data_IF_431524334131
#
_entry.id   IF_431524334131
#
_cell.length_a   1.000
_cell.length_b   1.000
_cell.length_c   1.000
_cell.angle_alpha   90.00
_cell.angle_beta   90.00
_cell.angle_gamma   90.00
#
_symmetry.space_group_name_H-M   'P 1'
#
loop_
_entity.id
_entity.type
_entity.pdbx_description
1 polymer ?
#
# COMPACT_ATOMS: atom_id res chain seq x y z
N UNK A 1 -25.35 43.22 1.25
CA UNK A 1 -23.82 43.14 2.48
C UNK A 1 -24.18 41.63 2.45
N UNK A 2 -23.71 40.54 1.77
CA UNK A 2 -23.33 39.60 2.23
C UNK A 2 -22.57 39.07 3.45
N UNK A 3 -22.55 38.53 4.37
CA UNK A 3 -21.85 38.07 5.59
C UNK A 3 -20.72 37.32 5.41
N UNK A 4 -19.49 37.65 5.73
CA UNK A 4 -17.89 37.30 5.56
C UNK A 4 -18.20 36.21 6.29
N UNK A 5 -18.31 34.57 5.85
CA UNK A 5 -17.85 33.30 6.55
C UNK A 5 -16.00 33.11 7.05
N UNK A 6 -16.31 33.68 8.07
CA UNK A 6 -14.95 33.36 9.04
C UNK A 6 -14.14 32.09 8.46
N UNK A 7 -13.73 31.53 7.65
CA UNK A 7 -13.15 29.95 7.74
C UNK A 7 -11.71 30.58 8.33
N UNK A 8 -11.23 30.93 9.25
CA UNK A 8 -9.89 30.76 9.78
C UNK A 8 -9.37 29.99 10.98
N UNK A 9 -10.46 28.78 11.25
CA UNK A 9 -10.08 28.00 12.22
C UNK A 9 -9.63 26.83 11.90
N UNK A 10 -10.09 26.24 11.06
CA UNK A 10 -9.43 24.95 10.43
C UNK A 10 -8.08 24.40 9.97
N UNK A 11 -7.64 25.99 9.26
CA UNK A 11 -7.18 25.17 8.29
C UNK A 11 -5.59 25.44 9.03
N UNK A 12 -5.04 26.06 10.26
CA UNK A 12 -4.08 26.17 11.14
C UNK A 12 -3.50 24.94 11.92
N UNK A 13 -4.89 23.94 12.64
CA UNK A 13 -4.48 23.28 13.40
C UNK A 13 -4.61 21.90 12.23
N UNK A 14 -4.57 21.91 11.05
CA UNK A 14 -4.02 20.82 9.91
C UNK A 14 -2.94 20.96 9.62
N UNK A 15 -2.37 22.38 9.46
CA UNK A 15 -0.74 22.40 8.99
C UNK A 15 0.17 22.66 9.86
N UNK A 16 -0.08 22.85 11.48
CA UNK A 16 0.57 22.72 12.61
C UNK A 16 0.63 20.87 12.70
N UNK A 17 -0.43 20.07 12.55
CA UNK A 17 -0.08 18.83 12.61
C UNK A 17 -0.01 18.32 11.75
N UNK A 18 0.64 18.57 10.26
CA UNK A 18 1.65 18.25 9.31
C UNK A 18 2.86 18.58 9.35
N UNK A 19 3.26 19.55 10.55
CA UNK A 19 4.87 20.19 10.62
C UNK A 19 5.28 19.19 11.31
N UNK A 20 4.36 18.53 12.72
CA UNK A 20 4.89 18.03 13.49
C UNK A 20 5.05 16.49 13.30
N UNK A 21 5.14 15.75 12.20
CA UNK A 21 5.59 14.71 12.05
C UNK A 21 7.02 14.65 11.59
N UNK A 22 7.94 14.02 12.26
CA UNK A 22 9.35 13.73 11.86
C UNK A 22 9.46 13.67 9.99
N UNK A 23 10.33 14.80 9.77
CA UNK A 23 10.62 14.98 8.64
C UNK A 23 11.61 13.86 8.71
N UNK A 24 10.97 12.08 8.08
CA UNK A 24 11.24 11.22 7.71
C UNK A 24 12.70 11.15 7.02
N UNK A 25 13.65 10.68 7.25
CA UNK A 25 14.74 10.63 6.24
C UNK A 25 14.45 9.82 5.17
N UNK A 26 14.76 10.97 4.40
CA UNK A 26 14.05 10.42 2.86
C UNK A 26 13.96 8.65 2.17
N UNK A 27 14.52 8.40 3.10
CA UNK A 27 14.80 6.96 3.38
C UNK A 27 14.02 5.64 3.04
N UNK A 28 12.75 6.14 3.88
CA UNK A 28 11.77 4.76 4.13
C UNK A 28 10.72 4.63 2.79
N UNK A 29 10.54 3.46 2.07
CA UNK A 29 9.23 3.60 0.94
C UNK A 29 8.01 3.94 1.83
N UNK A 30 7.78 3.31 3.03
CA UNK A 30 6.72 3.58 3.38
C UNK A 30 6.42 3.50 4.60
N UNK A 31 5.83 4.48 5.44
CA UNK A 31 5.67 4.96 7.03
C UNK A 31 4.06 5.05 6.82
N UNK A 32 3.70 4.37 8.09
CA UNK A 32 2.07 4.50 8.39
C UNK A 32 1.90 4.01 9.67
N UNK A 33 0.85 5.22 10.10
CA UNK A 33 0.48 4.89 12.05
C UNK A 33 -0.77 5.25 11.86
N UNK A 34 -1.53 4.24 12.59
CA UNK A 34 -2.75 3.75 13.21
C UNK A 34 -3.57 3.89 12.24
N UNK A 35 -3.07 3.30 10.76
CA UNK A 35 -4.22 3.71 9.62
C UNK A 35 -5.49 3.11 9.60
N UNK A 36 -6.40 3.53 9.19
CA UNK A 36 -8.02 2.58 9.26
C UNK A 36 -8.49 2.84 7.84
N UNK A 37 -9.53 2.36 7.54
CA UNK A 37 -10.79 2.35 6.57
C UNK A 37 -11.83 1.48 7.55
N UNK A 38 -12.77 2.56 7.52
CA UNK A 38 -14.08 1.80 8.12
C UNK A 38 -14.90 0.67 7.61
N UNK A 39 -15.03 -0.49 8.35
CA UNK A 39 -15.69 -1.75 7.78
C UNK A 39 -14.30 -2.38 7.17
N UNK A 40 -13.34 -2.17 7.25
CA UNK A 40 -12.44 -2.99 6.39
C UNK A 40 -11.05 -3.39 7.15
N UNK A 41 -10.71 -2.61 7.70
CA UNK A 41 -9.78 -2.70 8.81
C UNK A 41 -9.16 -1.75 10.07
N UNK A 42 -8.48 -1.64 10.59
CA UNK A 42 -8.54 -0.27 11.64
C UNK A 42 -6.51 -0.38 12.38
N UNK A 43 -6.53 0.49 12.57
CA UNK A 43 -5.07 0.29 13.39
C UNK A 43 -3.48 -0.28 13.49
N UNK A 44 -3.60 -0.27 11.74
CA UNK A 44 -2.62 -0.77 11.50
C UNK A 44 -1.18 -0.51 11.33
N UNK A 45 -0.16 -0.21 11.49
CA UNK A 45 1.11 0.39 11.52
C UNK A 45 2.22 -0.44 10.69
N UNK A 46 2.77 0.15 9.71
CA UNK A 46 3.59 -0.39 8.63
C UNK A 46 5.13 0.48 8.74
N UNK A 47 5.98 -0.01 8.57
CA UNK A 47 7.29 0.72 8.34
C UNK A 47 8.17 -0.49 7.57
N UNK A 48 8.35 0.25 6.01
CA UNK A 48 8.92 -0.01 5.20
C UNK A 48 10.17 0.08 4.67
N UNK A 49 11.14 -0.23 4.83
CA UNK A 49 12.35 0.66 4.20
C UNK A 49 12.59 -0.26 2.82
N UNK A 50 12.92 0.59 2.05
CA UNK A 50 13.95 0.36 1.14
C UNK A 50 14.46 -0.93 0.82
N UNK A 51 13.87 -1.66 -0.57
CA UNK A 51 14.35 -3.07 -1.01
C UNK A 51 14.28 -4.19 -0.26
N UNK A 52 12.91 -4.20 1.18
CA UNK A 52 12.04 -5.05 1.67
C UNK A 52 11.29 -5.51 0.96
N UNK A 53 11.08 -6.71 1.44
CA UNK A 53 9.44 -7.62 0.86
C UNK A 53 8.63 -7.73 2.13
N UNK A 54 7.52 -7.31 2.47
CA UNK A 54 6.03 -7.52 3.33
C UNK A 54 5.59 -8.10 2.65
N UNK A 55 4.66 -8.24 3.63
CA UNK A 55 3.66 -8.99 3.75
C UNK A 55 2.51 -8.28 4.27
N UNK A 56 1.01 -8.30 4.32
CA UNK A 56 -0.45 -8.25 4.55
C UNK A 56 -0.99 -9.31 4.45
N UNK A 57 -1.71 -10.42 5.64
CA UNK A 57 -2.08 -11.07 5.09
C UNK A 57 -3.13 -10.94 6.49
N UNK A 58 -4.72 -11.43 5.66
CA UNK A 58 -5.78 -11.48 6.64
C UNK A 58 -7.34 -11.54 5.41
N UNK A 59 -8.28 -11.21 6.00
CA UNK A 59 -9.51 -11.29 4.78
C UNK A 59 -9.19 -10.13 3.39
N UNK A 60 -9.94 -11.00 2.48
CA UNK A 60 -9.21 -10.44 0.68
C UNK A 60 -9.57 -8.73 1.14
N UNK A 61 -11.07 -8.27 1.52
CA UNK A 61 -11.56 -7.34 1.60
C UNK A 61 -10.27 -6.12 2.06
N UNK A 62 -9.85 -6.79 3.51
CA UNK A 62 -9.48 -5.64 4.22
C UNK A 62 -7.74 -5.70 3.46
N UNK A 63 -7.68 -6.94 3.02
CA UNK A 63 -6.08 -6.87 1.93
C UNK A 63 -6.18 -5.86 1.04
N UNK A 64 -6.62 -6.08 0.29
CA UNK A 64 -7.05 -5.63 -1.00
C UNK A 64 -6.96 -3.72 -0.26
N UNK A 65 -7.95 -3.31 0.71
CA UNK A 65 -7.80 -2.04 1.06
C UNK A 65 -6.58 -1.67 1.43
N UNK A 66 -5.74 -2.69 2.34
CA UNK A 66 -4.45 -2.07 2.61
C UNK A 66 -3.24 -1.72 1.74
N UNK A 67 -3.89 -2.05 0.59
CA UNK A 67 -2.61 -2.31 -0.52
C UNK A 67 -3.32 -0.94 -1.27
N UNK A 68 -4.92 -0.86 -1.79
CA UNK A 68 -5.37 0.53 -2.26
C UNK A 68 -5.30 1.61 -1.33
N UNK A 69 -5.07 1.65 -0.09
CA UNK A 69 -4.93 2.91 0.45
C UNK A 69 -3.59 3.04 0.31
N UNK A 70 -2.12 2.31 0.83
CA UNK A 70 -1.24 2.85 0.17
C UNK A 70 -0.91 3.12 -1.10
N UNK A 71 -0.97 1.96 -1.83
CA UNK A 71 -1.29 2.83 -3.40
C UNK A 71 -1.69 4.28 -3.56
N UNK A 72 -2.25 5.14 -2.54
CA UNK A 72 -3.10 6.35 -2.75
C UNK A 72 -4.50 6.38 -3.79
N UNK A 73 -5.31 5.40 -3.69
CA UNK A 73 -6.49 4.86 -4.42
C UNK A 73 -7.60 4.26 -3.93
N UNK A 74 -7.41 4.49 -2.18
CA UNK A 74 -8.63 4.79 -1.54
C UNK A 74 -8.23 5.36 -0.08
N UNK A 75 -9.09 6.48 -0.04
CA UNK A 75 -8.44 7.23 1.46
C UNK A 75 -8.55 6.23 2.66
N UNK A 76 -8.09 7.12 3.35
CA UNK A 76 -7.97 6.72 4.96
C UNK A 76 -9.09 7.63 5.72
N UNK A 77 -9.41 6.80 6.60
CA UNK A 77 -10.57 7.73 7.30
C UNK A 77 -10.05 8.20 8.45
N UNK A 78 -8.91 8.01 8.80
CA UNK A 78 -8.51 8.05 10.31
C UNK A 78 -6.85 7.21 9.96
N UNK A 79 -6.05 7.67 11.22
CA UNK A 79 -4.37 7.51 11.11
C UNK A 79 -3.51 8.29 10.41
N UNK A 80 -2.80 8.09 9.95
CA UNK A 80 -1.24 8.88 8.80
C UNK A 80 -0.50 8.07 8.00
N UNK A 81 -0.26 8.38 6.79
CA UNK A 81 0.68 7.97 5.98
C UNK A 81 1.19 8.43 5.45
N UNK A 82 2.32 8.03 5.07
CA UNK A 82 3.90 8.24 4.03
C UNK A 82 3.80 6.94 3.16
N UNK A 83 3.67 7.17 2.23
CA UNK A 83 3.60 6.11 1.24
C UNK A 83 4.81 6.76 -0.57
N UNK A 84 6.12 6.09 -0.81
CA UNK A 84 6.80 6.59 -1.60
C UNK A 84 7.54 8.17 -1.14
N UNK A 85 7.83 8.30 0.01
CA UNK A 85 8.11 9.36 0.74
C UNK A 85 7.02 10.87 0.47
N UNK A 86 5.28 10.21 0.58
CA UNK A 86 4.47 11.32 -0.25
C UNK A 86 3.51 11.21 0.54
N UNK A 87 3.37 12.57 1.69
CA UNK A 87 2.11 12.28 2.64
C UNK A 87 0.81 12.33 1.61
N UNK A 88 -0.48 11.17 2.22
CA UNK A 88 -1.73 11.13 1.80
C UNK A 88 -2.67 11.26 2.96
N UNK A 89 -3.53 12.13 2.46
CA UNK A 89 -4.16 11.67 1.29
C UNK A 89 -3.66 12.98 0.27
N UNK A 90 -2.99 14.00 0.48
CA UNK A 90 -2.85 15.59 0.00
C UNK A 90 -2.22 15.01 -1.24
N UNK A 91 -1.18 14.13 -1.78
CA UNK A 91 -0.26 13.70 -2.88
C UNK A 91 -0.56 11.96 -3.43
N UNK A 92 -2.06 11.87 -3.27
CA UNK A 92 -2.14 10.73 -3.44
C UNK A 92 -2.66 10.63 -5.27
N UNK A 93 -1.91 11.57 -5.68
CA UNK A 93 -2.22 11.35 -7.25
C UNK A 93 -0.48 11.43 -7.77
N UNK A 94 0.35 11.46 -7.20
CA UNK A 94 2.05 11.42 -7.13
C UNK A 94 2.41 9.81 -6.87
N UNK A 95 1.80 9.56 -5.72
CA UNK A 95 2.02 8.01 -4.69
C UNK A 95 1.39 7.39 -6.16
N UNK A 96 0.29 7.46 -6.52
CA UNK A 96 0.09 6.92 -7.53
C UNK A 96 0.96 6.50 -8.80
N UNK A 97 1.78 7.79 -9.31
CA UNK A 97 2.58 7.24 -10.16
C UNK A 97 4.02 6.73 -10.01
N UNK A 98 4.45 6.72 -8.31
CA UNK A 98 5.69 5.73 -7.84
C UNK A 98 5.26 4.74 -7.07
N UNK A 99 4.07 4.00 -7.14
CA UNK A 99 3.15 3.05 -6.81
C UNK A 99 2.84 2.02 -8.07
N UNK A 100 3.38 0.90 -8.12
CA UNK A 100 3.14 -0.31 -9.12
C UNK A 100 1.94 -1.31 -8.49
N UNK A 101 0.77 -0.74 -8.75
CA UNK A 101 -0.21 -1.41 -8.29
C UNK A 101 -0.31 -3.09 -9.19
N UNK A 102 -0.12 -4.21 -9.36
CA UNK A 102 -0.53 -5.36 -9.30
C UNK A 102 -1.20 -6.61 -8.68
N UNK A 103 -2.43 -6.76 -9.25
CA UNK A 103 -3.53 -7.82 -9.00
C UNK A 103 -3.06 -8.94 -9.91
N UNK A 104 -2.82 -10.17 -8.87
CA UNK A 104 -2.79 -11.06 -9.23
C UNK A 104 -3.75 -11.88 -10.11
N UNK A 105 -5.17 -11.98 -9.47
CA UNK A 105 -6.41 -12.34 -10.04
C UNK A 105 -6.63 -11.72 -11.29
N UNK A 106 -5.81 -10.76 -11.63
CA UNK A 106 -6.22 -10.04 -12.98
C UNK A 106 -6.21 -11.53 -13.78
N UNK A 107 -6.87 -11.43 -14.92
CA UNK A 107 -6.32 -12.24 -15.87
C UNK A 107 -5.37 -11.97 -16.78
N UNK A 108 -4.95 -10.60 -16.90
CA UNK A 108 -4.33 -10.19 -17.99
C UNK A 108 -2.55 -9.61 -16.86
N UNK A 109 -2.53 -10.51 -15.49
CA UNK A 109 -1.35 -10.63 -14.68
C UNK A 109 -0.17 -10.60 -14.95
N UNK A 110 0.00 -11.84 -15.66
CA UNK A 110 0.88 -12.37 -16.13
C UNK A 110 2.06 -11.31 -17.59
N UNK A 111 0.93 -10.62 -18.11
CA UNK A 111 1.39 -9.73 -19.03
C UNK A 111 2.04 -8.53 -18.62
N UNK A 112 1.11 -7.71 -17.67
CA UNK A 112 1.56 -6.87 -16.96
C UNK A 112 2.73 -7.12 -16.48
N UNK A 113 2.91 -8.38 -15.58
CA UNK A 113 4.10 -8.36 -14.93
C UNK A 113 5.34 -8.54 -15.65
N UNK A 114 5.06 -8.88 -17.16
CA UNK A 114 6.10 -8.66 -18.19
C UNK A 114 6.62 -7.49 -18.93
N UNK A 115 5.58 -6.61 -18.88
CA UNK A 115 4.96 -5.02 -19.31
C UNK A 115 6.48 -4.51 -18.10
N UNK A 116 6.08 -4.68 -16.70
CA UNK A 116 7.13 -4.05 -15.63
C UNK A 116 8.28 -4.50 -15.79
N UNK A 117 8.78 -5.43 -15.94
CA UNK A 117 9.97 -6.21 -15.98
C UNK A 117 10.35 -5.43 -17.32
N UNK A 118 9.74 -5.39 -18.28
CA UNK A 118 10.36 -4.47 -19.78
C UNK A 118 10.65 -3.41 -19.74
N UNK A 119 10.30 -2.14 -18.81
CA UNK A 119 10.00 -1.01 -18.14
C UNK A 119 11.06 -1.04 -17.40
N UNK A 120 11.49 -1.75 -16.51
CA UNK A 120 12.52 -1.83 -15.50
C UNK A 120 13.78 -1.53 -16.48
N UNK A 121 13.67 -2.66 -16.93
CA UNK A 121 15.22 -2.77 -17.79
C UNK A 121 15.40 -1.71 -18.29
N UNK A 122 15.34 -0.92 -18.75
CA UNK A 122 14.78 -0.05 -19.78
C UNK A 122 15.18 1.95 -19.33
N UNK A 123 14.27 1.53 -18.17
CA UNK A 123 14.65 2.82 -17.55
C UNK A 123 15.70 2.93 -16.86
N UNK A 124 16.33 4.29 -16.81
CA UNK A 124 17.78 4.75 -16.19
C UNK A 124 17.58 4.29 -14.48
N UNK A 125 18.49 4.25 -14.02
CA UNK A 125 18.88 3.60 -12.97
C UNK A 125 18.89 5.07 -12.33
N UNK A 126 18.09 5.97 -12.56
CA UNK A 126 18.14 7.60 -11.67
C UNK A 126 16.60 7.38 -10.50
N UNK A 127 17.00 7.36 -9.87
CA UNK A 127 15.48 6.66 -8.07
C UNK A 127 14.10 7.61 -8.71
N UNK A 128 14.74 8.87 -9.24
CA UNK A 128 13.33 9.63 -9.76
C UNK A 128 12.19 9.33 -10.56
N UNK A 129 12.73 8.09 -11.34
CA UNK A 129 12.00 7.77 -12.86
C UNK A 129 11.56 6.12 -12.53
N UNK A 130 12.33 5.82 -11.43
CA UNK A 130 11.64 4.35 -10.82
C UNK A 130 10.81 4.31 -9.75
N UNK A 131 9.90 2.87 -9.61
CA UNK A 131 9.12 2.91 -9.02
C UNK A 131 9.74 2.78 -7.58
N UNK A 132 8.74 3.33 -6.39
CA UNK A 132 9.65 3.40 -4.73
C UNK A 132 8.89 1.75 -4.35
N UNK A 133 7.56 1.65 -4.58
CA UNK A 133 6.69 0.46 -4.48
C UNK A 133 6.17 -0.56 -5.09
N UNK A 134 5.96 -1.43 -5.13
CA UNK A 134 4.87 -2.44 -5.74
C UNK A 134 3.90 -3.17 -4.64
N UNK A 135 3.06 -3.15 -5.56
CA UNK A 135 2.03 -3.06 -4.75
C UNK A 135 1.26 -4.97 -5.13
N UNK A 136 1.48 -5.63 -4.76
CA UNK A 136 1.01 -7.19 -5.24
C UNK A 136 -0.21 -7.72 -4.27
N UNK A 137 -1.58 -7.77 -5.10
CA UNK A 137 -2.46 -7.59 -4.29
C UNK A 137 -2.66 -9.64 -4.87
N UNK A 138 -3.48 -10.34 -4.21
CA UNK A 138 -3.44 -11.38 -4.31
C UNK A 138 -2.26 -12.70 -4.42
N UNK A 139 -1.51 -12.00 -3.90
CA UNK A 139 -0.28 -12.84 -4.19
C UNK A 139 -0.33 -14.35 -3.94
N UNK A 140 -1.09 -15.03 -2.38
CA UNK A 140 -1.66 -16.21 -2.78
C UNK A 140 -2.19 -17.04 -3.86
N UNK A 141 -2.27 -16.34 -4.87
CA UNK A 141 -3.11 -16.85 -5.97
C UNK A 141 -1.83 -17.31 -7.08
N UNK A 142 -0.96 -17.03 -7.29
CA UNK A 142 0.38 -17.19 -7.66
C UNK A 142 0.97 -18.70 -7.22
N UNK A 143 0.36 -19.52 -8.55
CA UNK A 143 0.30 -21.21 -8.00
C UNK A 143 1.92 -21.44 -9.60
N UNK A 144 1.86 -20.92 -10.08
CA UNK A 144 2.45 -21.38 -11.67
C UNK A 144 3.96 -20.86 -11.41
N UNK A 145 4.81 -22.43 -11.23
CA UNK A 145 6.70 -21.85 -10.97
C UNK A 145 7.10 -20.87 -11.87
N UNK A 146 6.75 -20.52 -13.62
CA UNK A 146 7.02 -19.60 -14.42
C UNK A 146 6.54 -18.22 -14.00
N UNK A 147 5.69 -17.92 -13.37
CA UNK A 147 4.91 -16.81 -12.63
C UNK A 147 5.36 -16.36 -11.36
N UNK A 148 5.69 -17.32 -10.49
CA UNK A 148 6.53 -17.16 -9.10
C UNK A 148 8.11 -16.35 -9.74
N UNK A 149 9.17 -17.32 -10.55
CA UNK A 149 10.53 -16.84 -11.18
C UNK A 149 10.72 -15.74 -12.09
N UNK A 150 8.69 -15.03 -12.43
CA UNK A 150 9.25 -13.71 -12.84
C UNK A 150 8.90 -13.04 -12.04
N UNK A 151 7.97 -13.16 -11.33
CA UNK A 151 7.84 -12.27 -10.03
C UNK A 151 9.45 -11.69 -9.25
N UNK A 152 10.11 -13.01 -8.84
CA UNK A 152 10.98 -12.92 -7.85
C UNK A 152 11.96 -12.15 -8.94
N UNK A 153 12.40 -12.41 -10.41
CA UNK A 153 12.93 -11.35 -10.78
C UNK A 153 12.37 -10.45 -11.00
N UNK A 154 11.04 -9.64 -10.87
CA UNK A 154 10.63 -8.43 -10.48
C UNK A 154 11.42 -7.63 -9.62
N UNK A 155 11.08 -8.69 -8.14
CA UNK A 155 11.75 -7.97 -6.85
C UNK A 155 13.04 -8.11 -7.08
N UNK A 156 14.04 -8.41 -7.69
CA UNK A 156 15.60 -8.44 -7.47
C UNK A 156 15.64 -7.29 -8.34
N UNK A 157 15.08 -6.89 -9.87
CA UNK A 157 15.07 -5.64 -10.72
C UNK A 157 14.53 -4.64 -9.86
N UNK A 158 13.94 -4.54 -9.10
CA UNK A 158 12.84 -3.28 -8.33
C UNK A 158 14.26 -2.14 -7.73
N UNK A 159 15.55 -3.07 -7.57
CA UNK A 159 16.56 -1.98 -6.90
C UNK A 159 16.24 -1.88 -5.54
N UNK A 160 15.94 -0.37 -5.33
CA UNK A 160 15.60 0.42 -4.47
C UNK A 160 14.27 0.30 -3.91
N UNK A 161 13.04 -0.04 -4.45
CA UNK A 161 12.33 -0.08 -4.30
C UNK A 161 11.65 -1.88 -3.33
N UNK A 162 10.64 -1.01 -2.56
CA UNK A 162 10.13 -2.17 -2.07
C UNK A 162 9.14 -2.84 -2.21
N UNK A 163 8.68 -3.80 -2.01
CA UNK A 163 7.62 -4.70 -2.05
C UNK A 163 6.63 -5.39 -0.90
N UNK A 164 5.69 -4.83 -1.47
CA UNK A 164 4.50 -5.48 -0.48
C UNK A 164 3.65 -6.19 -1.36
N UNK A 165 3.27 -7.23 -0.28
CA UNK A 165 2.46 -8.26 -0.80
C UNK A 165 1.10 -8.75 0.11
N UNK A 166 0.00 -8.72 -0.76
CA UNK A 166 -1.17 -8.98 -0.11
C UNK A 166 -1.58 -10.55 -0.16
N UNK A 167 -1.96 -10.67 0.93
CA UNK A 167 -2.19 -12.29 0.36
C UNK A 167 -3.37 -13.13 1.75
N UNK A 168 -4.60 -14.00 1.64
CA UNK A 168 -5.43 -14.57 2.59
C UNK A 168 -4.74 -15.35 3.11
N UNK A 169 -3.35 -15.89 2.71
CA UNK A 169 -2.89 -17.63 3.17
C UNK A 169 -1.33 -17.08 3.05
N UNK A 170 -1.07 -16.82 4.14
CA UNK A 170 0.51 -16.95 5.01
C UNK A 170 1.59 -18.01 4.02
N UNK A 171 0.85 -19.39 4.30
CA UNK A 171 1.59 -20.52 3.65
C UNK A 171 1.85 -20.19 2.02
N UNK A 172 0.95 -19.41 1.62
CA UNK A 172 1.25 -19.22 -0.11
C UNK A 172 2.17 -18.39 -0.54
N UNK A 173 2.94 -17.89 0.26
CA UNK A 173 3.79 -16.76 -0.08
C UNK A 173 5.07 -16.70 0.74
N UNK A 174 5.30 -17.95 1.49
CA UNK A 174 6.67 -17.89 2.00
C UNK A 174 7.34 -18.05 0.83
N UNK A 175 7.47 -18.63 -0.29
CA UNK A 175 8.40 -18.64 -1.21
C UNK A 175 9.12 -17.48 -1.79
N UNK A 176 8.01 -16.40 -1.41
CA UNK A 176 9.02 -14.69 -1.60
C UNK A 176 9.88 -13.99 -0.41
N UNK A 177 10.04 -15.12 0.62
CA UNK A 177 10.65 -14.57 1.94
C UNK A 177 10.36 -13.61 2.54
N UNK A 178 9.18 -13.07 2.78
CA UNK A 178 9.00 -12.08 3.48
C UNK A 178 9.62 -11.71 4.66
N UNK A 179 10.24 -10.55 4.91
CA UNK A 179 11.19 -10.29 5.99
C UNK A 179 9.96 -9.57 7.39
N UNK A 180 8.94 -9.47 6.74
CA UNK A 180 7.46 -9.13 7.36
C UNK A 180 6.46 -9.22 7.26
N UNK A 181 5.37 -9.96 8.13
CA UNK A 181 4.31 -10.17 7.84
C UNK A 181 3.12 -9.57 8.52
N UNK A 182 2.76 -8.78 8.15
CA UNK A 182 1.59 -7.75 9.23
C UNK A 182 0.30 -8.79 9.03
N UNK A 183 -0.23 -9.44 10.40
CA UNK A 183 -1.66 -10.15 10.23
C UNK A 183 -2.99 -9.06 10.85
N UNK A 184 -4.20 -9.16 9.53
CA UNK A 184 -4.75 -8.31 9.73
C UNK A 184 -6.15 -8.76 10.96
N UNK A 185 -6.07 -8.32 11.96
CA UNK A 185 -7.30 -8.81 12.46
C UNK A 185 -8.48 -9.01 11.81
N UNK A 186 -8.91 -10.14 11.87
CA UNK A 186 -10.53 -10.55 11.58
C UNK A 186 -11.25 -9.58 11.96
N UNK A 187 -12.14 -8.38 11.68
CA UNK A 187 -13.11 -8.02 11.81
C UNK A 187 -14.22 -8.62 11.78
N UNK A 188 -15.05 -9.34 12.59
CA UNK A 188 -16.02 -9.83 12.61
C UNK A 188 -17.24 -8.74 12.81
N UNK A 189 -17.61 -8.33 11.61
CA UNK A 189 -19.19 -7.71 11.62
C UNK A 189 -20.65 -8.73 12.23
N UNK A 190 -19.95 -8.08 14.00
CA UNK A 190 -21.82 -9.18 14.09
C UNK A 190 -22.74 -8.13 13.45
N UNK A 191 -23.20 -8.71 12.62
CA UNK A 191 -24.53 -8.28 12.00
C UNK A 191 -25.61 -8.38 13.25
N UNK A 192 -25.99 -7.22 13.55
CA UNK A 192 -26.84 -6.64 14.67
C UNK A 192 -28.58 -6.95 13.84
N UNK A 193 -28.56 -8.01 13.37
CA UNK A 193 -30.18 -8.15 13.39
C UNK A 193 -31.10 -7.84 14.47
N UNK A 194 -31.14 -6.73 14.77
CA UNK A 194 -32.11 -5.65 15.38
C UNK A 194 -33.46 -6.98 15.15
N UNK A 195 -33.96 -7.65 15.74
CA UNK A 195 -35.26 -8.42 15.86
C UNK A 195 -36.49 -7.01 16.47
N UNK A 196 -36.93 -6.59 15.32
CA UNK A 196 -38.13 -5.79 15.54
C UNK A 196 -39.19 -6.75 15.79
N UNK A 197 -39.53 -6.96 17.28
CA UNK A 197 -40.89 -7.49 18.01
C UNK A 197 -42.24 -6.24 17.80
#
# INVERSE_FOLDING_TARGET
>A
RLPRLDIEGEGIAHEEKLAAWPTADHTEALHAEGIGVEGLFEGLDLHVEPRQVQAVVGSQNSVSAVLLAIGGRLPLDHGRMRSGGLLLPERASRVRRVTWFLDASAPDFVDELRSAMTVLTHLPRRPSKRPRLFLIDHADRIVDPITRDLLESLVREAGEAAVILGAQRRGRIDWLSPQIIHNLAEHHFESSSGGTR
#
